data_IF_048821364623
#
_entry.id   IF_048821364623
#
_cell.length_a   1.000
_cell.length_b   1.000
_cell.length_c   1.000
_cell.angle_alpha   90.00
_cell.angle_beta   90.00
_cell.angle_gamma   90.00
#
_symmetry.space_group_name_H-M   'P 1'
#
loop_
_entity.id
_entity.type
_entity.pdbx_description
1 polymer ?
#
# COMPACT_ATOMS: atom_id res chain seq x y z
N UNK A 1 -10.50 4.58 17.08
CA UNK A 1 -10.97 5.40 17.92
C UNK A 1 -10.25 7.10 17.25
N UNK A 2 -10.96 7.36 16.74
CA UNK A 2 -10.26 9.01 16.31
C UNK A 2 -10.45 9.80 17.35
N UNK A 3 -8.93 10.36 17.67
CA UNK A 3 -8.58 11.01 19.06
C UNK A 3 -8.63 12.51 18.53
N UNK A 4 -9.25 13.50 18.89
CA UNK A 4 -9.25 14.81 18.51
C UNK A 4 -8.48 15.93 19.62
N UNK A 5 -7.33 15.83 19.07
CA UNK A 5 -6.33 16.79 19.73
C UNK A 5 -6.58 18.09 19.70
N UNK A 6 -7.67 18.56 19.38
CA UNK A 6 -8.63 19.69 19.51
C UNK A 6 -8.99 19.97 20.76
N UNK A 7 -8.97 19.33 21.50
CA UNK A 7 -10.02 19.03 22.90
C UNK A 7 -8.72 19.11 23.40
N UNK A 8 -8.70 19.85 24.69
CA UNK A 8 -7.35 20.18 25.92
C UNK A 8 -7.89 18.98 26.50
N UNK A 9 -6.38 17.89 26.87
CA UNK A 9 -6.42 16.74 27.79
C UNK A 9 -5.17 16.01 27.23
N UNK A 10 -4.50 14.90 27.78
CA UNK A 10 -3.87 14.32 27.86
C UNK A 10 -4.45 13.11 27.29
N UNK A 11 -3.90 12.42 26.35
CA UNK A 11 -4.02 11.14 25.92
C UNK A 11 -4.70 10.25 26.74
N UNK A 12 -5.84 9.20 26.71
CA UNK A 12 -6.35 8.21 27.56
C UNK A 12 -5.48 7.47 27.43
N UNK A 13 -4.70 7.05 28.87
CA UNK A 13 -4.04 6.31 29.15
C UNK A 13 -4.34 4.53 28.85
N UNK A 14 -5.67 4.44 28.40
CA UNK A 14 -6.71 3.14 28.06
C UNK A 14 -6.28 2.77 26.13
N UNK A 15 -5.65 3.80 26.08
CA UNK A 15 -4.94 3.80 24.27
C UNK A 15 -3.29 3.31 24.79
N UNK A 16 -3.27 1.94 23.57
CA UNK A 16 -1.71 1.65 23.39
C UNK A 16 -1.43 1.76 22.40
N UNK A 17 -1.95 2.48 21.67
CA UNK A 17 -0.99 2.62 19.87
C UNK A 17 -1.62 3.61 19.60
N UNK A 18 -0.74 4.55 19.20
CA UNK A 18 -1.37 5.87 18.85
C UNK A 18 -0.77 6.19 17.04
N UNK A 19 -2.10 6.34 15.98
CA UNK A 19 -1.33 6.60 14.91
C UNK A 19 -1.61 7.83 14.57
N UNK A 20 -0.44 8.70 14.25
CA UNK A 20 -0.17 9.92 13.47
C UNK A 20 -0.79 10.37 12.27
N UNK A 21 -1.59 10.64 11.44
CA UNK A 21 -1.65 10.71 10.27
C UNK A 21 -1.35 11.52 9.57
N UNK A 22 -0.35 12.05 8.66
CA UNK A 22 -0.07 14.00 8.29
C UNK A 22 0.71 14.14 9.12
N UNK A 23 1.50 15.68 8.58
CA UNK A 23 2.22 16.40 9.37
C UNK A 23 1.83 17.85 9.61
N UNK A 24 0.87 18.06 8.43
CA UNK A 24 0.88 20.25 8.35
C UNK A 24 0.46 20.65 9.64
N UNK A 25 -0.32 20.34 10.14
CA UNK A 25 -1.00 21.00 11.51
C UNK A 25 -1.28 20.90 13.01
N UNK A 26 0.29 20.15 13.29
CA UNK A 26 0.66 19.52 14.63
C UNK A 26 0.83 20.96 15.07
N UNK A 27 0.33 21.81 15.95
CA UNK A 27 0.96 22.52 17.08
C UNK A 27 1.65 21.87 18.01
N UNK A 28 2.71 22.69 18.66
CA UNK A 28 3.45 22.33 19.76
C UNK A 28 3.18 21.92 20.90
N UNK A 29 1.42 22.24 21.30
CA UNK A 29 1.06 21.60 22.44
C UNK A 29 0.25 20.02 22.09
N UNK A 30 -0.31 19.80 20.93
CA UNK A 30 -0.32 18.61 20.09
C UNK A 30 0.66 17.57 19.93
N UNK A 31 1.78 18.01 19.60
CA UNK A 31 3.11 17.53 19.37
C UNK A 31 3.63 16.90 21.02
N UNK A 32 3.30 18.00 22.03
CA UNK A 32 3.80 17.72 23.36
C UNK A 32 2.91 16.64 24.13
N UNK A 33 1.41 16.30 23.29
CA UNK A 33 0.51 15.18 24.37
C UNK A 33 1.20 14.05 23.28
N UNK A 34 1.53 14.01 21.90
CA UNK A 34 1.85 12.99 21.46
C UNK A 34 3.32 12.42 21.78
N UNK A 35 4.14 13.49 22.36
CA UNK A 35 5.64 13.09 23.12
C UNK A 35 5.27 12.08 24.57
N UNK A 36 4.58 12.85 25.37
CA UNK A 36 4.58 12.28 26.48
C UNK A 36 3.47 10.99 26.63
N UNK A 37 2.57 10.83 25.52
CA UNK A 37 1.91 9.75 25.05
C UNK A 37 3.27 8.55 24.99
N UNK A 38 4.15 8.80 23.97
CA UNK A 38 5.32 8.00 24.12
C UNK A 38 6.09 7.79 25.16
N UNK A 39 6.47 8.95 25.54
CA UNK A 39 7.34 8.66 26.79
C UNK A 39 6.93 8.15 28.27
N UNK A 40 4.98 7.67 27.98
CA UNK A 40 4.70 7.04 29.50
C UNK A 40 4.64 5.66 28.76
N UNK A 41 4.98 5.26 27.91
CA UNK A 41 4.99 3.75 27.10
C UNK A 41 3.78 3.41 25.97
N UNK A 42 3.25 4.61 25.45
CA UNK A 42 2.25 3.82 24.28
C UNK A 42 3.45 3.75 23.17
N UNK A 43 2.85 3.05 22.36
CA UNK A 43 2.89 3.38 21.14
C UNK A 43 2.78 3.92 19.96
N UNK A 44 3.73 4.26 19.30
CA UNK A 44 3.67 5.32 18.28
C UNK A 44 3.86 5.08 16.55
N UNK A 45 2.86 5.30 15.73
CA UNK A 45 2.85 5.15 14.39
C UNK A 45 2.81 6.21 13.51
N UNK A 46 3.92 6.91 12.88
CA UNK A 46 3.61 7.86 12.49
C UNK A 46 3.50 7.66 10.59
N UNK A 47 2.94 8.17 10.22
CA UNK A 47 2.85 8.61 8.74
C UNK A 47 3.22 9.73 8.21
N UNK A 48 4.12 10.17 7.65
CA UNK A 48 5.24 11.05 7.54
C UNK A 48 5.48 12.14 6.40
N UNK A 49 4.74 12.86 5.42
CA UNK A 49 4.86 13.41 4.42
C UNK A 49 5.95 14.61 4.83
N UNK A 50 7.11 14.30 4.31
CA UNK A 50 7.90 15.97 3.64
C UNK A 50 7.50 16.22 2.64
N UNK A 51 6.79 16.22 1.53
CA UNK A 51 5.99 16.67 0.45
C UNK A 51 4.75 16.57 0.61
N UNK A 52 3.94 17.73 0.43
CA UNK A 52 2.57 17.30 0.35
C UNK A 52 1.99 17.38 -1.34
N UNK A 53 1.00 16.59 -1.71
CA UNK A 53 1.00 16.70 -2.97
C UNK A 53 -0.58 17.53 -3.04
N UNK A 54 -0.51 18.44 -3.83
CA UNK A 54 -1.74 19.32 -4.10
C UNK A 54 -2.49 19.02 -5.27
N UNK A 55 -3.81 19.16 -5.93
CA UNK A 55 -4.50 19.33 -6.71
C UNK A 55 -5.13 20.49 -7.20
N UNK A 56 -4.81 21.69 -6.53
CA UNK A 56 -6.05 22.46 -6.34
C UNK A 56 -5.61 23.63 -8.25
N UNK A 57 -4.57 23.60 -8.09
CA UNK A 57 -4.10 24.25 -9.58
C UNK A 57 -3.29 23.77 -10.12
N UNK A 58 -4.41 22.31 -10.75
CA UNK A 58 -2.86 21.08 -11.16
C UNK A 58 -2.36 20.26 -9.98
N UNK A 59 -1.34 19.27 -10.46
CA UNK A 59 -1.09 18.51 -9.46
C UNK A 59 0.69 19.22 -9.21
N UNK A 60 0.54 19.61 -7.88
CA UNK A 60 1.85 20.34 -7.50
C UNK A 60 2.39 19.97 -6.34
N UNK A 61 3.88 19.81 -5.89
CA UNK A 61 4.45 19.17 -4.42
C UNK A 61 5.02 20.45 -3.88
N UNK A 62 4.59 20.23 -2.73
CA UNK A 62 4.64 21.30 -1.86
C UNK A 62 5.15 20.75 -0.41
N UNK A 63 6.45 21.42 -0.28
CA UNK A 63 7.24 21.00 0.82
C UNK A 63 6.70 21.09 2.07
N UNK A 64 6.70 20.22 2.89
CA UNK A 64 5.89 20.32 4.24
C UNK A 64 6.71 20.88 5.23
N UNK A 65 6.85 21.93 6.22
CA UNK A 65 7.52 22.07 7.47
C UNK A 65 6.50 21.48 8.55
N UNK A 66 6.93 20.90 9.18
CA UNK A 66 6.51 20.24 10.66
C UNK A 66 7.44 20.17 11.57
N UNK A 67 7.03 20.20 12.96
CA UNK A 67 7.82 20.17 14.04
C UNK A 67 8.05 18.85 14.39
N UNK A 68 6.87 18.17 14.13
CA UNK A 68 6.92 16.85 14.32
C UNK A 68 8.62 15.94 13.17
N UNK A 69 8.81 16.74 12.92
CA UNK A 69 10.40 16.15 11.64
C UNK A 69 11.48 16.34 12.36
N UNK A 70 11.36 17.60 13.64
CA UNK A 70 12.61 17.74 14.65
C UNK A 70 12.62 16.63 15.74
N UNK A 71 11.08 16.35 16.11
CA UNK A 71 10.86 15.35 17.41
C UNK A 71 11.36 14.22 16.40
N UNK A 72 10.81 13.34 15.83
CA UNK A 72 11.34 12.20 14.92
C UNK A 72 12.62 12.16 14.55
N UNK A 73 13.70 13.45 14.21
CA UNK A 73 14.50 13.09 14.16
C UNK A 73 15.65 13.14 15.59
N UNK A 74 15.68 13.79 16.58
CA UNK A 74 15.60 13.26 18.08
C UNK A 74 15.72 11.99 18.37
N UNK A 75 14.58 11.30 17.77
CA UNK A 75 14.01 9.98 18.14
C UNK A 75 14.90 8.46 17.20
N UNK A 76 15.61 9.66 16.24
CA UNK A 76 16.66 8.78 15.30
C UNK A 76 16.09 8.38 14.20
N UNK A 77 14.96 9.03 13.78
CA UNK A 77 14.33 9.00 12.46
C UNK A 77 14.47 10.28 11.41
N UNK A 78 15.42 10.93 10.64
CA UNK A 78 14.80 11.88 9.68
C UNK A 78 14.32 11.61 8.25
N UNK A 79 13.07 12.44 8.26
CA UNK A 79 12.34 12.08 6.94
C UNK A 79 12.71 13.22 6.21
N UNK A 80 13.16 12.87 4.47
CA UNK A 80 14.22 13.45 3.94
C UNK A 80 13.01 14.19 2.90
N UNK A 81 13.29 15.73 2.51
CA UNK A 81 12.68 16.55 1.75
C UNK A 81 12.61 16.44 0.21
N UNK A 82 12.51 15.11 -0.02
CA UNK A 82 12.37 14.57 -1.50
C UNK A 82 11.46 13.24 -1.78
N UNK A 83 11.20 13.04 -2.97
CA UNK A 83 10.57 12.17 -3.01
C UNK A 83 10.93 10.73 -3.87
N UNK A 84 10.55 9.33 -3.89
CA UNK A 84 11.09 8.52 -4.18
C UNK A 84 10.19 7.96 -5.51
N UNK A 85 11.42 8.20 -6.69
CA UNK A 85 10.69 7.44 -7.50
C UNK A 85 11.63 5.80 -7.95
N UNK A 86 10.46 5.42 -8.65
CA UNK A 86 11.01 3.46 -9.06
C UNK A 86 10.57 3.53 -9.52
N UNK A 87 11.74 2.30 -10.60
CA UNK A 87 11.32 1.30 -11.96
C UNK A 87 9.89 0.26 -11.78
N UNK A 88 10.44 0.10 -10.56
CA UNK A 88 9.00 -0.81 -9.84
C UNK A 88 8.21 -0.05 -9.28
N UNK A 89 6.98 0.50 -10.11
CA UNK A 89 6.12 1.28 -9.97
C UNK A 89 4.71 0.82 -10.28
N UNK A 90 3.90 1.30 -9.51
CA UNK A 90 2.58 1.72 -9.93
C UNK A 90 1.77 2.26 -11.19
N UNK A 91 0.76 2.44 -11.57
CA UNK A 91 0.32 2.55 -12.80
C UNK A 91 -0.90 4.29 -12.50
N UNK A 92 -0.37 5.81 -12.52
CA UNK A 92 -0.94 7.28 -12.86
C UNK A 92 -1.74 6.85 -13.94
N UNK A 93 -3.07 7.90 -13.72
CA UNK A 93 -3.98 7.89 -15.04
C UNK A 93 -3.79 9.36 -15.99
N UNK A 94 -4.01 9.18 -17.11
CA UNK A 94 -3.65 10.42 -18.44
C UNK A 94 -5.29 10.25 -18.78
N UNK A 95 -5.54 11.71 -18.75
CA UNK A 95 -7.11 12.09 -19.66
C UNK A 95 -6.56 11.83 -21.08
N UNK A 96 -7.35 10.88 -21.55
CA UNK A 96 -6.64 10.84 -23.35
C UNK A 96 -8.50 11.54 -23.93
N UNK A 97 -8.47 12.04 -24.70
CA UNK A 97 -9.80 12.19 -25.32
C UNK A 97 -9.99 10.99 -26.60
N UNK A 98 -10.37 9.93 -26.67
CA UNK A 98 -10.60 8.76 -27.82
C UNK A 98 -12.34 9.20 -28.27
N UNK A 99 -12.23 9.54 -29.83
CA UNK A 99 -13.37 9.60 -30.63
C UNK A 99 -13.61 8.00 -30.55
N UNK A 100 -15.13 7.94 -30.29
CA UNK A 100 -16.07 6.47 -30.66
C UNK A 100 -17.14 6.54 -31.72
N UNK A 101 -16.67 5.58 -32.74
CA UNK A 101 -17.38 5.58 -33.55
C UNK A 101 -19.25 5.60 -32.95
N UNK A 102 -19.79 6.52 -33.47
CA UNK A 102 -21.49 6.56 -33.01
C UNK A 102 -21.55 7.63 -31.74
N UNK A 103 -20.13 7.80 -30.37
CA UNK A 103 -20.37 8.44 -29.32
C UNK A 103 -19.76 9.68 -29.70
N UNK A 104 -19.10 10.22 -30.28
CA UNK A 104 -18.09 11.20 -30.15
C UNK A 104 -16.95 10.97 -29.71
N UNK A 105 -15.81 12.41 -29.20
CA UNK A 105 -15.21 12.67 -28.08
C UNK A 105 -15.71 11.81 -26.79
N UNK A 106 -15.36 11.31 -26.32
CA UNK A 106 -15.09 10.78 -25.05
C UNK A 106 -13.65 11.07 -23.90
N UNK A 107 -13.54 11.61 -22.81
CA UNK A 107 -12.35 11.39 -22.23
C UNK A 107 -12.04 9.91 -21.77
N UNK A 108 -11.32 9.29 -21.53
CA UNK A 108 -10.81 8.01 -21.13
C UNK A 108 -9.63 8.35 -20.42
N UNK A 109 -9.64 7.67 -19.11
CA UNK A 109 -8.05 7.77 -18.45
C UNK A 109 -7.22 6.54 -18.78
N UNK A 110 -6.51 7.02 -19.34
CA UNK A 110 -5.46 5.70 -19.90
C UNK A 110 -4.14 5.64 -19.08
N UNK A 111 -3.93 4.05 -18.46
CA UNK A 111 -2.89 3.71 -17.21
C UNK A 111 -1.61 4.17 -17.78
N UNK A 112 -0.84 4.56 -17.45
CA UNK A 112 0.52 4.79 -17.50
C UNK A 112 1.36 4.22 -16.43
N UNK A 113 3.17 3.88 -16.47
CA UNK A 113 3.60 3.65 -15.58
C UNK A 113 3.87 5.12 -14.91
N UNK A 114 4.07 5.21 -13.48
CA UNK A 114 4.02 6.48 -12.70
C UNK A 114 4.88 5.94 -12.00
N UNK A 115 6.16 6.99 -11.83
CA UNK A 115 7.28 6.17 -10.98
C UNK A 115 7.64 6.41 -9.34
N UNK A 116 6.94 7.74 -9.39
CA UNK A 116 6.40 7.81 -7.89
C UNK A 116 5.55 7.25 -7.09
N UNK A 117 4.80 6.55 -7.98
CA UNK A 117 3.74 5.27 -7.06
C UNK A 117 4.63 4.07 -7.00
N UNK A 118 5.76 4.12 -5.87
CA UNK A 118 6.63 2.96 -5.84
C UNK A 118 5.75 2.07 -5.22
N UNK A 119 6.16 0.79 -6.02
CA UNK A 119 5.23 -0.96 -5.84
C UNK A 119 6.56 -1.35 -4.99
N UNK A 120 5.59 -2.03 -3.62
CA UNK A 120 6.58 -3.23 -3.10
C UNK A 120 6.18 -4.48 -3.34
N UNK A 121 7.09 -5.20 -3.53
CA UNK A 121 7.09 -6.58 -4.04
C UNK A 121 7.40 -7.49 -2.32
N UNK A 122 7.27 -8.52 -2.79
CA UNK A 122 7.38 -9.23 -1.04
C UNK A 122 9.42 -8.98 -1.08
N UNK A 123 9.75 -8.95 -1.80
CA UNK A 123 11.00 -8.65 -1.45
C UNK A 123 11.61 -7.49 -0.75
N UNK A 124 10.93 -6.81 -1.04
CA UNK A 124 10.64 -5.19 -0.59
C UNK A 124 10.71 -5.18 0.82
N UNK A 125 10.17 -5.99 1.59
CA UNK A 125 9.74 -5.89 3.14
C UNK A 125 10.83 -7.42 3.97
N UNK A 126 11.11 -6.71 5.18
CA UNK A 126 11.95 -7.22 6.31
C UNK A 126 11.22 -8.58 6.30
N UNK A 127 11.93 -9.81 6.05
CA UNK A 127 11.64 -11.21 6.28
C UNK A 127 11.33 -11.84 7.66
N UNK A 128 12.25 -11.13 8.60
CA UNK A 128 12.23 -11.29 9.63
C UNK A 128 11.13 -10.76 10.77
N UNK A 129 10.51 -9.75 9.87
CA UNK A 129 9.08 -8.96 10.84
C UNK A 129 7.63 -9.33 11.03
N UNK A 130 7.18 -10.00 11.37
CA UNK A 130 5.98 -10.73 11.06
C UNK A 130 4.78 -9.70 11.19
N UNK A 131 5.05 -8.32 11.13
CA UNK A 131 3.83 -7.83 10.59
C UNK A 131 3.99 -7.12 8.77
N UNK A 132 5.05 -7.30 8.16
CA UNK A 132 5.22 -7.05 7.01
C UNK A 132 5.82 -8.41 6.03
N UNK A 133 6.56 -8.93 6.48
CA UNK A 133 6.45 -10.10 5.94
C UNK A 133 5.89 -10.96 5.28
N UNK A 134 4.52 -10.61 5.07
CA UNK A 134 3.21 -11.62 4.55
C UNK A 134 2.76 -10.48 3.50
N UNK A 135 2.97 -9.47 3.62
CA UNK A 135 2.91 -8.43 2.54
C UNK A 135 3.25 -8.85 0.82
N UNK A 136 2.76 -8.06 -0.12
CA UNK A 136 2.90 -8.30 -1.24
C UNK A 136 1.94 -6.95 -1.60
N UNK A 137 2.90 -6.17 -3.00
CA UNK A 137 1.54 -5.32 -3.89
C UNK A 137 1.39 -4.21 -2.75
N UNK A 138 2.21 -3.26 -2.23
CA UNK A 138 2.11 -1.87 -1.91
C UNK A 138 2.37 -1.50 -1.78
N UNK A 139 1.75 -0.34 -2.62
CA UNK A 139 2.09 0.94 -3.27
C UNK A 139 2.14 2.23 -2.19
N UNK A 140 3.04 2.74 -2.29
CA UNK A 140 3.64 3.98 -1.89
C UNK A 140 3.24 5.01 -2.53
N UNK A 141 2.49 6.06 -2.74
CA UNK A 141 1.52 7.26 -3.65
C UNK A 141 3.01 8.69 -3.05
N UNK A 142 4.09 9.24 -4.07
CA UNK A 142 4.82 10.29 -3.35
C UNK A 142 5.64 10.43 -2.16
N UNK A 143 5.84 8.99 -1.78
CA UNK A 143 6.72 8.78 -0.33
C UNK A 143 8.05 9.61 -0.19
N UNK A 144 8.08 9.93 1.08
CA UNK A 144 9.77 10.52 1.42
C UNK A 144 10.28 9.51 1.86
N UNK A 145 11.79 9.50 1.38
CA UNK A 145 12.72 8.51 1.98
C UNK A 145 12.90 8.84 3.72
N UNK A 146 13.27 7.84 4.16
CA UNK A 146 13.93 8.01 5.85
C UNK A 146 15.18 7.69 5.77
N UNK A 147 16.48 8.34 6.46
CA UNK A 147 17.26 7.90 7.18
C UNK A 147 17.12 8.16 8.41
N UNK A 148 18.44 7.03 9.03
CA UNK A 148 18.58 6.91 10.55
C UNK A 148 19.32 8.27 10.58
N UNK A 149 18.89 8.96 11.84
CA UNK A 149 19.39 10.37 12.38
C UNK A 149 20.76 10.24 13.61
N UNK A 150 20.48 9.10 14.28
CA UNK A 150 21.52 8.51 15.15
C UNK A 150 21.82 7.09 15.30
N UNK A 151 23.38 6.92 15.56
CA UNK A 151 23.85 5.54 15.24
C UNK A 151 23.43 4.85 16.80
N UNK A 152 22.53 3.71 16.13
CA UNK A 152 22.05 2.99 16.87
C UNK A 152 22.46 2.38 17.76
N UNK A 153 24.10 1.84 17.96
CA UNK A 153 25.11 1.58 18.83
C UNK A 153 25.29 2.75 19.94
N UNK A 154 25.02 3.62 19.73
CA UNK A 154 25.26 5.16 20.91
C UNK A 154 24.31 5.34 21.79
N UNK A 155 22.91 4.96 21.17
CA UNK A 155 21.56 6.03 21.93
C UNK A 155 20.66 4.57 22.84
N UNK A 156 21.41 3.25 22.59
CA UNK A 156 20.48 2.22 22.51
C UNK A 156 19.01 2.04 22.66
N UNK A 157 19.20 2.33 21.60
CA UNK A 157 17.73 1.68 20.23
C UNK A 157 18.00 1.40 19.16
N UNK A 158 17.31 0.53 19.23
CA UNK A 158 17.57 -1.15 17.94
C UNK A 158 16.99 -0.31 16.98
N UNK A 159 17.44 -0.32 15.59
CA UNK A 159 16.42 0.45 14.49
C UNK A 159 16.46 -0.60 13.43
N UNK A 160 15.38 -1.10 13.21
CA UNK A 160 14.83 -1.88 11.90
C UNK A 160 14.24 -1.36 10.54
N UNK A 161 14.89 -1.91 9.34
CA UNK A 161 13.97 -1.24 8.43
C UNK A 161 13.03 -2.18 7.62
N UNK A 162 11.59 -1.97 7.95
CA UNK A 162 10.13 -2.59 7.32
C UNK A 162 10.39 -2.55 6.11
N UNK A 163 10.32 -1.57 5.22
CA UNK A 163 10.09 -1.61 3.79
C UNK A 163 11.02 -1.02 2.81
N UNK A 164 11.77 -0.84 2.25
CA UNK A 164 12.95 -0.63 1.07
C UNK A 164 12.50 0.00 -0.28
N UNK A 165 12.66 0.90 -1.06
CA UNK A 165 12.03 0.57 -2.25
C UNK A 165 12.79 -0.05 -3.88
N UNK A 166 13.02 -0.41 -4.42
CA UNK A 166 13.78 -1.32 -5.02
C UNK A 166 14.93 -0.86 -5.57
N UNK A 167 16.42 -1.58 -5.73
CA UNK A 167 17.71 -1.20 -5.99
C UNK A 167 17.22 -0.21 -7.62
N UNK A 168 16.48 -0.16 -8.45
CA UNK A 168 16.34 0.94 -9.34
C UNK A 168 15.39 2.02 -8.85
N UNK A 169 15.67 2.64 -7.91
CA UNK A 169 15.05 3.95 -7.23
C UNK A 169 15.97 4.70 -7.57
N UNK A 170 15.44 6.31 -7.05
CA UNK A 170 16.01 7.33 -7.48
C UNK A 170 15.34 8.51 -6.41
N UNK A 171 15.84 9.70 -6.30
CA UNK A 171 15.29 10.41 -5.51
C UNK A 171 14.96 11.87 -6.57
N UNK A 172 13.29 12.09 -6.78
CA UNK A 172 13.39 14.07 -7.09
C UNK A 172 13.63 14.80 -6.03
N UNK A 173 14.30 15.61 -5.88
CA UNK A 173 13.91 16.50 -4.71
C UNK A 173 14.08 18.18 -5.48
N UNK A 174 13.73 19.49 -4.81
CA UNK A 174 13.99 20.51 -5.37
C UNK A 174 12.53 21.28 -6.04
N UNK A 175 12.92 21.37 -7.00
CA UNK A 175 11.51 21.66 -8.60
C UNK A 175 11.09 20.19 -8.77
N UNK A 176 10.35 19.70 -8.13
CA UNK A 176 9.52 18.34 -8.58
C UNK A 176 8.40 18.75 -8.98
N UNK A 177 8.49 17.72 -10.37
CA UNK A 177 7.61 17.94 -11.87
C UNK A 177 6.76 16.11 -11.48
N UNK A 178 5.55 16.80 -11.05
CA UNK A 178 4.72 15.30 -10.85
C UNK A 178 3.63 15.20 -12.10
N UNK A 179 4.02 15.73 -13.67
CA UNK A 179 3.47 15.83 -14.61
C UNK A 179 3.45 14.12 -15.23
N UNK A 180 2.70 13.11 -14.95
CA UNK A 180 2.34 11.43 -15.94
C UNK A 180 3.02 11.49 -16.59
N UNK A 181 2.56 13.00 -17.78
CA UNK A 181 3.22 12.92 -19.11
C UNK A 181 4.53 13.35 -19.30
N UNK A 182 4.91 13.77 -18.73
CA UNK A 182 6.92 13.76 -18.74
C UNK A 182 7.97 12.68 -18.97
N UNK A 183 8.74 13.13 -19.38
CA UNK A 183 9.95 12.47 -20.14
C UNK A 183 10.26 11.78 -18.99
N UNK A 184 10.70 10.97 -18.43
CA UNK A 184 11.28 10.24 -16.69
C UNK A 184 12.84 10.01 -17.43
N UNK A 185 13.73 11.24 -16.52
CA UNK A 185 14.94 11.58 -16.77
C UNK A 185 15.24 10.18 -15.59
N UNK A 186 15.47 8.89 -15.92
CA UNK A 186 16.17 7.71 -15.44
C UNK A 186 17.57 7.89 -15.09
N UNK A 187 18.02 8.05 -14.32
CA UNK A 187 19.37 7.89 -13.81
C UNK A 187 20.20 6.72 -14.52
N UNK A 188 21.80 7.12 -14.81
CA UNK A 188 22.05 5.52 -14.79
C UNK A 188 21.92 4.70 -13.42
N UNK A 189 21.79 2.77 -13.78
CA UNK A 189 22.04 2.13 -12.75
C UNK A 189 23.12 2.19 -11.94
N UNK A 190 24.01 2.56 -11.99
CA UNK A 190 25.30 3.01 -10.67
C UNK A 190 24.80 3.94 -9.54
N UNK A 191 23.65 4.72 -10.17
CA UNK A 191 23.76 5.92 -8.99
C UNK A 191 22.12 5.58 -8.77
N UNK A 192 21.20 4.32 -8.70
CA UNK A 192 20.16 4.00 -8.67
C UNK A 192 20.20 3.25 -6.88
N UNK A 193 19.55 3.41 -6.07
CA UNK A 193 19.57 2.61 -4.67
C UNK A 193 18.16 2.43 -4.08
N UNK A 194 18.56 1.56 -3.44
CA UNK A 194 17.29 1.13 -2.67
C UNK A 194 17.28 2.49 -1.19
N UNK A 195 15.63 3.00 -1.31
CA UNK A 195 15.88 4.04 -0.16
C UNK A 195 14.39 3.27 1.27
N UNK A 196 14.96 3.65 2.30
CA UNK A 196 13.84 3.25 3.50
C UNK A 196 12.81 4.07 3.52
N UNK A 197 11.93 3.39 3.15
CA UNK A 197 10.30 3.62 2.84
C UNK A 197 9.48 3.57 4.33
N UNK A 198 9.66 2.72 5.21
CA UNK A 198 9.12 2.12 6.20
C UNK A 198 10.45 1.69 7.35
N UNK A 199 10.36 2.25 8.46
CA UNK A 199 11.38 1.80 9.57
C UNK A 199 10.73 1.86 10.75
N UNK A 200 11.27 0.68 12.07
CA UNK A 200 11.07 0.56 13.38
C UNK A 200 12.32 0.90 14.13
N UNK A 201 11.61 1.53 15.41
CA UNK A 201 12.75 1.59 16.68
C UNK A 201 12.26 1.45 17.78
N UNK A 202 13.00 0.15 18.26
CA UNK A 202 12.55 0.19 19.81
C UNK A 202 13.66 0.30 20.95
N UNK A 203 13.64 0.80 22.24
CA UNK A 203 14.55 1.19 23.09
C UNK A 203 13.81 2.08 23.77
N UNK A 204 15.32 2.94 24.23
CA UNK A 204 14.94 4.30 25.17
C UNK A 204 14.82 5.30 24.80
N UNK A 205 14.04 6.18 24.63
CA UNK A 205 13.64 7.51 23.93
C UNK A 205 13.98 8.62 24.64
N UNK A 206 14.46 9.85 24.77
CA UNK A 206 14.31 11.50 25.60
C UNK A 206 13.07 12.24 25.19
N UNK A 207 12.21 12.69 25.62
CA UNK A 207 11.68 13.72 25.01
C UNK A 207 11.98 14.55 24.91
N UNK A 208 11.02 14.68 24.02
CA UNK A 208 11.43 16.09 22.46
C UNK A 208 11.37 17.76 23.62
N UNK A 209 10.48 17.41 24.83
CA UNK A 209 10.06 18.86 26.05
C UNK A 209 10.85 18.79 26.80
N UNK A 210 11.49 19.90 27.38
CA UNK A 210 12.03 19.81 28.95
C UNK A 210 11.01 20.49 29.55
N UNK A 211 9.85 21.07 29.12
CA UNK A 211 9.00 22.16 29.97
C UNK A 211 7.46 22.24 28.89
N UNK A 212 6.21 21.87 29.74
CA UNK A 212 5.12 21.69 28.56
C UNK A 212 5.62 23.47 28.17
N UNK A 213 4.55 23.22 26.86
CA UNK A 213 4.81 24.22 26.25
C UNK A 213 3.53 25.43 26.49
N UNK A 214 3.48 26.94 26.82
CA UNK A 214 3.14 27.69 27.16
C UNK A 214 1.90 27.90 25.58
N UNK A 215 0.98 27.68 26.61
CA UNK A 215 -0.47 28.24 25.59
C UNK A 215 -0.21 29.40 24.86
N UNK A 216 -0.36 29.32 23.11
CA UNK A 216 -0.15 30.39 22.60
C UNK A 216 -1.47 31.22 22.17
N UNK A 217 -2.23 31.55 23.26
CA UNK A 217 -3.27 32.55 23.16
C UNK A 217 -3.38 33.52 23.64
N UNK A 218 -3.92 34.39 22.62
CA UNK A 218 -3.63 35.92 22.63
C UNK A 218 -4.16 35.99 23.79
N UNK A 219 -2.92 36.20 24.98
CA UNK A 219 -3.15 36.67 26.62
C UNK A 219 -3.97 38.15 27.14
N UNK A 220 -5.17 38.25 26.52
CA UNK A 220 -5.83 39.07 27.69
C UNK A 220 -6.86 38.26 28.51
N UNK A 221 -6.25 38.15 29.98
CA UNK A 221 -6.59 38.36 30.94
C UNK A 221 -5.68 37.57 32.06
N UNK A 222 -5.87 37.96 33.22
CA UNK A 222 -5.51 38.17 33.89
C UNK A 222 -5.57 37.02 34.86
N UNK A 223 -6.92 36.24 34.66
CA UNK A 223 -7.33 35.35 35.24
C UNK A 223 -6.33 33.59 35.20
N UNK A 224 -5.92 33.94 33.75
CA UNK A 224 -5.06 32.62 33.49
C UNK A 224 -4.05 32.51 34.44
N UNK A 225 -3.37 33.40 35.59
CA UNK A 225 -2.04 33.39 36.41
C UNK A 225 -2.79 32.27 37.94
N UNK A 226 -4.11 32.86 38.08
CA UNK A 226 -4.29 32.00 38.62
C UNK A 226 -4.54 30.30 38.95
N UNK A 227 -4.66 29.91 37.73
CA UNK A 227 -4.98 28.54 37.46
C UNK A 227 -4.31 27.94 37.53
N UNK A 228 -2.52 28.11 36.95
CA UNK A 228 -1.31 28.11 36.87
C UNK A 228 -0.75 27.51 37.98
N UNK A 229 -1.03 28.36 39.35
CA UNK A 229 -0.11 27.75 40.72
C UNK A 229 -0.88 26.99 40.98
N UNK A 230 -2.08 26.08 40.64
CA UNK A 230 -2.74 25.10 40.91
C UNK A 230 -2.56 23.92 40.57
N UNK A 231 -2.06 23.44 39.11
CA UNK A 231 -2.25 22.40 38.31
C UNK A 231 -0.44 21.99 38.43
N UNK A 232 0.24 22.57 39.14
CA UNK A 232 1.93 22.60 39.10
C UNK A 232 2.71 21.49 39.49
N UNK A 233 1.66 20.81 40.90
CA UNK A 233 2.59 19.41 41.33
C UNK A 233 1.98 17.72 39.88
N UNK A 234 1.71 17.73 39.49
CA UNK A 234 1.05 16.53 38.42
C UNK A 234 2.26 16.69 36.62
N UNK A 235 1.94 17.74 36.19
CA UNK A 235 2.37 17.89 34.83
C UNK A 235 3.87 18.49 34.40
N UNK A 236 5.40 17.67 35.13
CA UNK A 236 6.11 17.76 34.63
C UNK A 236 6.32 16.55 33.40
N UNK A 237 7.07 17.37 32.18
CA UNK A 237 7.18 15.73 31.09
C UNK A 237 8.10 15.26 31.64
N UNK A 238 7.54 13.59 31.48
CA UNK A 238 9.19 12.46 31.76
C UNK A 238 10.06 13.03 30.35
N UNK A 239 10.84 12.45 30.89
CA UNK A 239 12.10 13.10 30.28
C UNK A 239 12.79 11.86 29.35
N UNK A 240 12.33 10.37 30.08
CA UNK A 240 12.47 9.43 29.03
C UNK A 240 11.46 8.26 28.87
N UNK A 241 11.52 7.67 27.88
CA UNK A 241 10.03 6.42 27.72
C UNK A 241 10.87 4.94 28.57
N UNK A 242 9.53 4.23 28.83
CA UNK A 242 10.35 3.02 29.59
C UNK A 242 11.56 2.31 28.29
N UNK A 243 12.07 1.34 28.72
CA UNK A 243 13.51 0.65 27.73
C UNK A 243 13.17 -0.11 26.98
N UNK A 244 11.30 0.08 26.22
CA UNK A 244 10.15 -0.90 25.45
C UNK A 244 9.75 0.51 24.30
N UNK A 245 9.94 1.27 24.43
CA UNK A 245 9.30 2.51 23.46
C UNK A 245 9.38 1.93 22.18
N UNK A 246 8.20 1.87 21.71
CA UNK A 246 7.96 1.20 20.36
C UNK A 246 7.83 2.14 19.27
N UNK A 247 8.62 3.03 17.64
CA UNK A 247 8.31 3.77 16.96
C UNK A 247 8.34 2.97 15.58
N UNK A 248 7.16 3.15 14.87
CA UNK A 248 7.19 2.70 13.53
C UNK A 248 6.86 3.99 12.53
N UNK A 249 7.59 4.47 11.64
CA UNK A 249 7.99 5.84 10.77
C UNK A 249 7.80 5.09 9.35
N UNK A 250 6.30 5.84 8.63
CA UNK A 250 6.20 5.47 7.39
C UNK A 250 6.54 6.51 6.66
N UNK A 251 6.83 7.04 5.78
CA UNK A 251 7.46 8.14 4.64
C UNK A 251 6.50 9.06 3.50
N UNK A 252 4.60 8.03 3.59
CA UNK A 252 3.50 8.37 3.22
C UNK A 252 2.60 8.19 4.31
N UNK A 253 1.54 8.67 4.51
CA UNK A 253 0.29 8.97 4.77
C UNK A 253 -0.81 9.02 3.70
N UNK A 254 -0.54 9.10 2.32
CA UNK A 254 -1.22 8.96 1.77
C UNK A 254 -1.39 7.67 0.64
N UNK A 255 -0.69 6.70 1.38
CA UNK A 255 -0.88 5.26 0.85
C UNK A 255 -1.94 4.17 1.45
N UNK A 256 -2.81 5.17 2.39
CA UNK A 256 -4.21 4.70 2.97
C UNK A 256 -5.41 5.59 2.63
N UNK A 257 -4.71 6.53 2.36
CA UNK A 257 -5.86 7.65 1.83
C UNK A 257 -6.59 7.44 0.23
N UNK A 258 -7.86 8.24 0.60
CA UNK A 258 -8.82 8.00 -0.99
C UNK A 258 -8.78 6.58 -1.28
N UNK A 259 -8.17 6.92 -2.73
CA UNK A 259 -7.81 5.47 -4.10
C UNK A 259 -6.85 4.79 -3.67
N UNK A 260 -5.94 5.34 -3.26
CA UNK A 260 -4.71 4.85 -2.59
C UNK A 260 -4.67 3.85 -1.70
N UNK A 261 -5.99 4.15 -0.69
CA UNK A 261 -6.44 3.06 0.65
C UNK A 261 -6.85 1.56 -0.32
N UNK A 262 -6.14 0.94 -0.93
CA UNK A 262 -5.55 -0.62 -1.44
C UNK A 262 -6.15 -1.91 -0.32
N UNK A 263 -6.46 -3.04 -0.19
CA UNK A 263 -6.75 -3.97 0.83
C UNK A 263 -5.32 -4.42 1.04
N UNK A 264 -4.38 -3.87 0.36
CA UNK A 264 -2.93 -4.66 1.13
C UNK A 264 -2.10 -2.93 1.46
N UNK A 265 -2.58 -1.57 1.30
CA UNK A 265 -2.30 -1.01 1.70
C UNK A 265 -2.59 -0.53 3.44
N UNK A 266 -4.16 -0.93 3.20
CA UNK A 266 -4.54 -1.05 4.60
C UNK A 266 -4.32 -2.21 5.32
N UNK A 267 -4.08 -3.38 4.89
CA UNK A 267 -3.46 -4.74 5.60
C UNK A 267 -1.88 -4.06 6.57
N UNK A 268 -1.04 -3.27 5.57
CA UNK A 268 -0.16 -2.79 5.99
C UNK A 268 -0.02 -2.30 7.10
N UNK A 269 -0.97 -1.33 7.53
CA UNK A 269 -0.98 -0.13 8.41
C UNK A 269 -1.83 -1.19 9.84
N UNK A 270 -2.68 -2.11 9.81
CA UNK A 270 -3.11 -2.95 10.71
C UNK A 270 -2.41 -4.07 10.81
N UNK A 271 -1.81 -4.74 10.13
CA UNK A 271 -0.52 -5.96 10.70
C UNK A 271 0.22 -4.90 11.65
N UNK A 272 0.83 -3.44 11.37
CA UNK A 272 2.05 -2.73 12.21
C UNK A 272 1.15 -2.60 13.67
N UNK A 273 -0.32 -2.17 13.34
CA UNK A 273 -0.87 -2.05 14.99
C UNK A 273 -0.75 -3.06 15.83
N UNK A 274 -1.74 -4.04 15.17
CA UNK A 274 -1.80 -5.28 15.63
C UNK A 274 -0.62 -6.24 16.17
N UNK A 275 0.67 -6.07 15.44
CA UNK A 275 1.60 -6.13 16.04
C UNK A 275 2.51 -5.54 17.53
N UNK A 276 2.12 -4.42 17.44
CA UNK A 276 2.36 -3.60 18.67
C UNK A 276 1.17 -3.68 19.90
N UNK A 277 0.01 -4.27 19.51
CA UNK A 277 -0.83 -5.00 20.66
C UNK A 277 -1.03 -5.68 21.15
N UNK A 278 -0.17 -6.90 20.14
CA UNK A 278 -0.05 -8.57 20.62
C UNK A 278 1.29 -8.98 20.89
N UNK A 279 1.65 -9.51 21.73
CA UNK A 279 2.34 -10.66 21.74
C UNK A 279 3.19 -11.58 20.59
N UNK A 280 4.16 -11.25 20.42
CA UNK A 280 4.82 -11.65 19.38
C UNK A 280 4.64 -13.14 18.63
N UNK A 281 3.62 -13.93 19.93
CA UNK A 281 3.99 -15.53 19.33
C UNK A 281 2.23 -15.56 18.81
N UNK A 282 1.30 -14.33 18.86
CA UNK A 282 -0.01 -14.93 18.04
C UNK A 282 -0.04 -13.88 16.60
N UNK A 283 0.98 -12.94 16.75
CA UNK A 283 1.06 -12.51 15.18
C UNK A 283 1.47 -13.39 13.81
N UNK A 284 2.37 -14.23 14.31
CA UNK A 284 3.07 -15.53 13.30
C UNK A 284 1.68 -16.67 13.13
N UNK A 285 0.55 -16.64 13.84
CA UNK A 285 -0.55 -17.82 13.84
C UNK A 285 -1.20 -17.14 12.74
N UNK A 286 -1.60 -15.53 12.53
CA UNK A 286 -2.32 -14.57 11.99
C UNK A 286 -1.93 -14.58 10.51
N UNK A 287 -0.58 -14.23 10.22
CA UNK A 287 0.16 -14.27 8.99
C UNK A 287 0.11 -15.44 8.53
N UNK A 288 -0.10 -16.51 8.68
CA UNK A 288 -0.54 -17.67 7.90
C UNK A 288 -1.66 -18.05 7.01
N UNK A 289 -2.55 -17.30 7.94
CA UNK A 289 -4.13 -17.11 7.01
C UNK A 289 -3.78 -16.58 5.74
N UNK A 290 -3.61 -15.30 6.01
CA UNK A 290 -3.37 -14.45 4.62
C UNK A 290 -2.01 -14.68 3.42
N UNK A 291 -1.92 -16.11 3.14
CA UNK A 291 -1.44 -16.45 1.96
C UNK A 291 -2.54 -15.87 1.02
N UNK A 292 -2.21 -14.64 0.10
CA UNK A 292 -2.96 -14.13 -0.92
C UNK A 292 -2.46 -15.27 -2.01
N UNK A 293 -3.33 -15.71 -2.54
CA UNK A 293 -3.10 -16.86 -3.92
C UNK A 293 -3.45 -16.12 -5.46
N UNK A 294 -2.91 -14.89 -5.28
CA UNK A 294 -2.76 -14.21 -6.30
C UNK A 294 -1.73 -15.22 -7.62
N UNK A 295 -2.13 -15.57 -8.60
CA UNK A 295 -1.50 -15.83 -9.59
C UNK A 295 -0.11 -14.96 -9.91
N UNK A 296 0.52 -15.51 -9.48
CA UNK A 296 2.05 -14.68 -9.46
C UNK A 296 2.47 -14.62 -10.96
N UNK A 297 2.06 -13.17 -11.17
CA UNK A 297 2.20 -12.20 -12.38
C UNK A 297 3.74 -12.32 -13.09
N UNK A 298 4.93 -12.96 -12.45
CA UNK A 298 6.24 -13.39 -13.02
C UNK A 298 6.12 -14.27 -13.63
N UNK A 299 5.81 -15.14 -13.60
CA UNK A 299 5.37 -16.41 -14.07
C UNK A 299 4.94 -16.15 -15.77
N UNK A 300 4.03 -14.98 -15.63
CA UNK A 300 3.32 -14.58 -17.00
C UNK A 300 4.89 -13.56 -17.59
N UNK A 301 5.39 -12.84 -16.80
CA UNK A 301 6.50 -11.70 -17.81
C UNK A 301 7.50 -12.30 -18.16
N UNK A 302 7.54 -13.86 -18.42
CA UNK A 302 9.14 -14.38 -18.72
C UNK A 302 8.56 -14.51 -20.46
N UNK A 303 7.76 -14.10 -20.92
CA UNK A 303 7.30 -14.40 -22.18
C UNK A 303 5.67 -13.60 -22.72
N UNK A 304 5.66 -12.66 -23.73
CA UNK A 304 4.67 -12.22 -24.02
C UNK A 304 3.72 -12.84 -24.69
N UNK A 305 4.19 -14.14 -25.04
CA UNK A 305 3.44 -15.06 -25.58
C UNK A 305 2.66 -15.99 -24.77
N UNK A 306 3.10 -16.28 -23.22
CA UNK A 306 2.40 -17.35 -22.78
C UNK A 306 1.05 -16.95 -22.15
N UNK A 307 0.62 -15.58 -21.45
CA UNK A 307 -0.61 -15.41 -21.56
C UNK A 307 -2.11 -15.39 -22.54
N UNK A 308 -0.93 -15.07 -24.08
CA UNK A 308 -2.14 -15.55 -25.24
C UNK A 308 -2.21 -16.93 -25.55
N UNK A 309 -1.38 -17.97 -25.30
CA UNK A 309 -1.01 -19.11 -25.38
C UNK A 309 -2.67 -19.66 -24.58
N UNK A 310 -2.04 -19.01 -22.67
CA UNK A 310 -3.42 -19.40 -22.07
C UNK A 310 -4.30 -19.06 -22.51
N UNK A 311 -5.05 -18.01 -22.99
CA UNK A 311 -6.14 -17.21 -23.20
C UNK A 311 -6.79 -17.94 -24.65
N UNK A 312 -5.95 -18.53 -25.79
CA UNK A 312 -6.21 -18.96 -26.78
C UNK A 312 -6.73 -20.60 -26.36
N UNK A 313 -5.94 -21.38 -25.64
CA UNK A 313 -6.29 -22.69 -25.17
C UNK A 313 -7.40 -22.84 -24.38
N UNK A 314 -7.92 -21.96 -23.13
CA UNK A 314 -9.15 -21.66 -22.88
C UNK A 314 -10.21 -21.67 -23.89
N UNK A 315 -10.26 -20.67 -24.89
CA UNK A 315 -11.25 -20.69 -25.81
C UNK A 315 -11.52 -21.55 -27.10
N UNK A 316 -10.15 -22.05 -27.20
CA UNK A 316 -10.09 -22.87 -28.55
C UNK A 316 -10.43 -24.46 -27.79
N UNK A 317 -9.92 -25.04 -26.75
CA UNK A 317 -10.23 -26.65 -25.97
C UNK A 317 -11.76 -27.05 -25.83
N UNK A 318 -12.42 -26.23 -25.44
CA UNK A 318 -14.00 -26.38 -25.14
C UNK A 318 -14.43 -25.93 -26.45
N UNK A 319 -14.84 -25.58 -27.96
CA UNK A 319 -14.80 -26.28 -29.37
C UNK A 319 -14.85 -27.05 -29.59
N UNK A 320 -13.33 -27.35 -29.42
CA UNK A 320 -12.33 -28.66 -30.08
C UNK A 320 -13.07 -29.82 -29.28
N UNK A 321 -13.28 -29.95 -28.17
CA UNK A 321 -13.34 -31.12 -27.46
C UNK A 321 -14.95 -31.15 -27.76
N UNK A 322 -16.04 -30.24 -28.10
CA UNK A 322 -17.24 -30.89 -28.28
C UNK A 322 -17.18 -31.27 -30.21
N UNK A 323 -16.34 -30.69 -30.60
CA UNK A 323 -16.20 -31.45 -31.91
C UNK A 323 -15.76 -32.64 -31.73
N UNK A 324 -15.12 -32.75 -31.61
CA UNK A 324 -14.08 -34.30 -31.47
C UNK A 324 -15.13 -35.28 -31.07
N UNK A 325 -16.23 -34.86 -29.46
CA UNK A 325 -17.29 -35.94 -29.36
C UNK A 325 -18.16 -35.89 -30.42
N UNK A 326 -18.47 -35.03 -30.93
CA UNK A 326 -19.39 -35.05 -32.39
C UNK A 326 -18.86 -35.66 -33.56
N UNK A 327 -17.95 -35.72 -33.96
CA UNK A 327 -17.21 -36.51 -34.70
C UNK A 327 -16.94 -38.01 -34.19
N UNK A 328 -16.94 -38.80 -33.19
CA UNK A 328 -17.19 -39.93 -32.31
C UNK A 328 -18.49 -40.52 -32.72
N UNK A 329 -19.32 -39.71 -32.09
CA UNK A 329 -20.94 -39.90 -32.29
C UNK A 329 -21.33 -40.07 -33.69
N UNK A 330 -20.75 -39.05 -34.60
CA UNK A 330 -21.04 -38.90 -35.95
C UNK A 330 -20.40 -40.58 -36.43
N UNK A 331 -19.39 -41.23 -36.40
CA UNK A 331 -18.30 -42.19 -36.98
C UNK A 331 -19.36 -43.15 -36.21
N UNK A 332 -19.57 -43.62 -34.95
CA UNK A 332 -20.32 -44.44 -34.31
C UNK A 332 -21.84 -44.83 -34.75
N UNK A 333 -22.37 -43.50 -35.41
CA UNK A 333 -23.93 -43.88 -35.98
C UNK A 333 -23.56 -43.95 -37.87
N UNK A 334 -22.76 -44.37 -38.18
CA UNK A 334 -22.19 -43.98 -39.79
C UNK A 334 -22.37 -46.36 -39.82
N UNK A 335 -21.59 -46.88 -38.81
CA UNK A 335 -21.62 -48.39 -38.55
C UNK A 335 -22.91 -49.13 -38.31
N UNK A 336 -23.48 -48.65 -37.80
CA UNK A 336 -24.92 -49.07 -37.89
C UNK A 336 -26.16 -48.78 -38.72
N UNK A 337 -25.91 -49.00 -39.84
CA UNK A 337 -26.32 -48.97 -40.83
C UNK A 337 -26.86 -50.21 -41.86
N UNK A 338 -27.26 -51.15 -40.72
CA UNK A 338 -27.44 -52.73 -41.31
C UNK A 338 -28.26 -52.87 -42.92
N UNK A 339 -27.40 -53.39 -43.87
CA UNK A 339 -27.53 -53.65 -44.97
C UNK A 339 -28.87 -54.54 -44.43
N UNK A 340 -30.17 -54.46 -45.18
CA UNK A 340 -31.27 -54.56 -45.29
C UNK A 340 -31.39 -55.41 -47.16
N UNK A 341 -31.00 -56.72 -47.11
CA UNK A 341 -32.00 -57.37 -47.49
C UNK A 341 -32.79 -57.74 -48.50
N UNK A 342 -31.84 -58.27 -49.58
CA UNK A 342 -32.47 -58.84 -50.48
C UNK A 342 -33.92 -59.40 -50.86
N UNK A 343 -34.94 -58.75 -51.58
CA UNK A 343 -36.20 -58.94 -51.83
C UNK A 343 -36.34 -60.42 -52.62
N UNK A 344 -37.16 -61.01 -52.05
CA UNK A 344 -37.96 -62.69 -52.66
C UNK A 344 -38.27 -62.20 -53.90
N UNK A 345 -38.19 -62.86 -54.96
CA UNK A 345 -39.12 -62.80 -56.03
C UNK A 345 -40.02 -64.03 -55.87
N UNK A 346 -40.88 -63.72 -56.17
CA UNK A 346 -42.15 -64.14 -56.36
C UNK A 346 -43.09 -64.29 -58.05
N UNK A 347 -43.04 -65.51 -58.64
CA UNK A 347 -43.32 -65.75 -59.78
C UNK A 347 -45.11 -65.36 -59.81
N UNK A 348 -45.78 -64.71 -60.89
CA UNK A 348 -46.99 -64.72 -61.16
C UNK A 348 -47.43 -66.46 -61.61
N UNK A 349 -48.62 -66.52 -61.48
CA UNK A 349 -49.56 -67.28 -62.38
C UNK A 349 -50.99 -65.89 -62.93
N UNK A 350 -51.05 -66.84 -64.31
CA UNK A 350 -52.14 -65.93 -64.76
C UNK A 350 -53.42 -66.43 -65.00
N UNK A 351 -54.49 -65.79 -65.77
CA UNK A 351 -55.63 -66.41 -65.89
C UNK A 351 -56.79 -66.31 -65.01
N UNK A 352 -57.95 -65.79 -65.44
CA UNK A 352 -59.13 -66.08 -66.56
C UNK A 352 -60.46 -65.06 -66.63
N UNK A 353 -60.08 -64.46 -67.59
CA UNK A 353 -62.01 -63.96 -68.08
C UNK A 353 -62.94 -64.65 -67.36
N UNK A 354 -64.12 -63.52 -67.42
CA UNK A 354 -65.53 -63.55 -67.41
C UNK A 354 -66.02 -62.55 -67.12
N UNK A 355 -66.82 -61.52 -67.85
CA UNK A 355 -67.85 -61.72 -68.53
C UNK A 355 -69.20 -61.68 -67.76
N UNK A 356 -69.77 -60.35 -67.49
CA UNK A 356 -71.26 -60.00 -67.83
C UNK A 356 -70.96 -58.45 -67.43
#
# INVERSE_FOLDING_TARGET
VKIDLSTEGPIDSTIKTLIVPGTATLTDKKLFEIDQFFMKGGNLIVLADAIAISFQYGINAIPVESPLFGMLEKYGVKVEKSLVLDASCGQGEIPQQVELPGMGVVNMNHPVPYPYFTRLNPENFAKSNPAVSPLSDVVFPWVSPLSFAVDSGKTGVETTVLARSSEKSWLASGNIDLNPQQKWAIPSEKSMKAYNLAVFLKGKFTSNFNSVPADNAPSDDTLSKIKLETSSSSNRPITGSTDNGRLVVIGDADFVSGQNATQQNIAMLINIADWFSLDDNLISIRTRAIKNRTIDSDMLKGSSAKPNIIRIINITLMPVIVIIIGLIIFMRRREVVPSTASAPSTSAPAAKQEAN
#
